data_IF_769040337862
#
_entry.id   IF_769040337862
#
_cell.length_a   1.000
_cell.length_b   1.000
_cell.length_c   1.000
_cell.angle_alpha   90.00
_cell.angle_beta   90.00
_cell.angle_gamma   90.00
#
_symmetry.space_group_name_H-M   'P 1'
#
loop_
_entity.id
_entity.type
_entity.pdbx_description
1 polymer ?
#
# COMPACT_ATOMS: atom_id res chain seq x y z
N UNK A 1 8.59 17.32 -2.96
CA UNK A 1 7.34 17.40 -2.64
C UNK A 1 7.18 16.32 -1.28
N UNK A 2 6.67 17.11 -0.69
CA UNK A 2 6.51 16.19 0.80
C UNK A 2 5.67 15.21 1.06
N UNK A 3 5.80 13.80 1.03
CA UNK A 3 4.97 12.90 1.28
C UNK A 3 4.28 13.64 2.58
N UNK A 4 3.41 13.56 2.76
CA UNK A 4 2.71 14.10 4.14
C UNK A 4 1.67 12.83 3.80
N UNK A 5 1.79 11.52 4.97
CA UNK A 5 0.83 10.53 5.07
C UNK A 5 0.44 10.88 6.40
N UNK A 6 -0.85 11.51 6.55
CA UNK A 6 -1.89 11.52 7.14
C UNK A 6 -2.75 10.51 7.31
N UNK A 7 -1.97 9.22 8.45
CA UNK A 7 -2.96 8.31 9.02
C UNK A 7 -2.21 8.30 10.21
N UNK A 8 -3.08 8.12 11.29
CA UNK A 8 -3.50 7.20 12.66
C UNK A 8 -3.03 6.11 12.40
N UNK A 9 -1.55 5.71 12.30
CA UNK A 9 -1.60 4.04 12.44
C UNK A 9 -0.60 3.60 13.32
N UNK A 10 -1.28 2.54 13.98
CA UNK A 10 -0.41 1.81 15.21
C UNK A 10 0.90 1.20 14.74
N UNK A 11 1.31 0.96 13.79
CA UNK A 11 2.39 0.57 13.19
C UNK A 11 3.75 1.57 12.73
N UNK A 12 3.19 3.22 13.14
CA UNK A 12 4.27 4.11 12.32
C UNK A 12 5.66 4.15 13.18
N UNK A 13 5.18 3.67 14.55
CA UNK A 13 6.55 3.49 14.80
C UNK A 13 8.31 2.53 14.46
N UNK A 14 7.53 1.17 13.74
CA UNK A 14 8.26 0.32 12.83
C UNK A 14 9.12 0.99 11.91
N UNK A 15 8.48 2.04 10.74
CA UNK A 15 8.90 3.06 9.78
C UNK A 15 9.88 3.54 10.31
N UNK A 16 9.53 4.31 11.77
CA UNK A 16 10.64 5.47 12.20
C UNK A 16 11.33 5.03 13.14
N UNK A 17 11.59 3.60 13.41
CA UNK A 17 12.13 2.70 15.05
C UNK A 17 13.79 3.85 14.97
N UNK A 18 14.48 3.98 13.87
CA UNK A 18 15.82 4.35 13.84
C UNK A 18 15.75 5.70 14.66
N UNK A 19 15.11 6.53 15.18
CA UNK A 19 15.13 7.74 15.62
C UNK A 19 14.68 7.69 17.27
N UNK A 20 14.15 6.31 17.52
CA UNK A 20 14.22 6.07 18.80
C UNK A 20 15.67 5.08 19.51
N UNK A 21 16.31 3.81 18.06
CA UNK A 21 17.27 3.59 18.86
C UNK A 21 18.18 4.29 18.85
N UNK A 22 18.80 5.45 18.49
CA UNK A 22 20.01 5.66 18.11
C UNK A 22 19.65 6.68 19.75
N UNK A 23 18.30 7.26 20.17
CA UNK A 23 18.16 7.67 21.69
C UNK A 23 18.78 6.82 23.00
N UNK A 24 17.99 5.43 22.57
CA UNK A 24 18.15 4.10 23.28
C UNK A 24 19.29 3.82 23.68
N UNK A 25 20.13 3.94 22.49
CA UNK A 25 21.55 3.27 22.28
C UNK A 25 22.21 4.13 23.48
N UNK A 26 21.93 5.11 23.14
CA UNK A 26 23.01 6.54 23.73
C UNK A 26 22.69 6.17 25.24
N UNK A 27 21.41 6.24 26.16
CA UNK A 27 21.37 6.04 27.16
C UNK A 27 21.69 4.58 28.03
N UNK A 28 21.98 3.66 27.00
CA UNK A 28 22.61 2.54 27.34
C UNK A 28 24.33 2.91 27.82
N UNK A 29 24.59 4.11 27.22
CA UNK A 29 26.28 4.28 27.08
C UNK A 29 26.04 5.61 28.45
N UNK A 30 25.33 6.48 28.73
CA UNK A 30 25.44 7.56 29.54
C UNK A 30 26.07 7.39 30.99
N UNK A 31 26.58 8.40 31.32
CA UNK A 31 26.94 8.00 32.77
C UNK A 31 25.82 8.82 33.64
N UNK A 32 24.94 9.21 33.32
CA UNK A 32 23.77 9.42 33.86
C UNK A 32 23.33 8.25 34.75
N UNK A 33 23.54 7.16 34.37
CA UNK A 33 23.04 5.48 34.10
C UNK A 33 23.64 5.52 36.11
N UNK A 34 24.41 6.34 36.40
CA UNK A 34 25.20 5.85 37.95
C UNK A 34 24.81 6.40 39.08
N UNK A 35 23.72 7.90 38.92
CA UNK A 35 23.73 8.56 40.26
C UNK A 35 22.49 8.06 40.57
N UNK A 36 21.06 7.25 39.82
CA UNK A 36 19.99 7.33 39.85
C UNK A 36 20.02 6.23 40.75
N UNK A 37 19.14 6.26 42.16
CA UNK A 37 18.41 5.05 42.90
C UNK A 37 17.05 4.47 42.89
N UNK A 38 16.59 4.97 41.89
CA UNK A 38 15.05 4.36 41.27
C UNK A 38 15.62 2.73 40.60
N UNK A 39 16.04 2.43 40.37
CA UNK A 39 16.70 1.06 40.18
C UNK A 39 17.06 0.18 40.96
N UNK A 40 17.57 0.42 41.71
CA UNK A 40 17.92 -0.27 43.19
C UNK A 40 17.06 -1.24 43.41
N UNK A 41 18.02 -2.35 43.26
CA UNK A 41 17.19 -3.73 43.60
C UNK A 41 16.52 -4.20 42.17
N UNK A 42 16.50 -3.42 41.60
CA UNK A 42 15.42 -4.04 40.14
C UNK A 42 15.97 -5.41 39.86
N UNK A 43 15.01 -6.43 39.89
CA UNK A 43 15.71 -7.69 39.10
C UNK A 43 14.59 -8.47 38.00
N UNK A 44 14.80 -9.21 37.51
CA UNK A 44 14.59 -9.81 36.45
C UNK A 44 14.68 -11.14 35.89
N UNK A 45 13.97 -12.58 36.01
CA UNK A 45 14.20 -13.74 35.42
C UNK A 45 14.76 -14.05 34.14
N UNK A 46 14.40 -13.19 33.67
CA UNK A 46 15.11 -13.35 32.04
C UNK A 46 16.20 -12.27 31.72
N UNK A 47 16.57 -11.24 32.20
CA UNK A 47 17.99 -10.65 32.26
C UNK A 47 19.41 -11.15 33.26
N UNK A 48 20.14 -11.37 32.21
CA UNK A 48 21.24 -11.97 32.71
C UNK A 48 21.74 -11.38 33.78
N UNK A 49 22.36 -11.61 35.16
CA UNK A 49 22.86 -10.95 36.33
C UNK A 49 22.01 -9.59 36.68
N UNK A 50 21.87 -9.31 37.98
CA UNK A 50 21.47 -8.00 38.53
C UNK A 50 22.37 -6.70 37.92
N UNK A 51 23.13 -6.85 37.71
CA UNK A 51 24.13 -5.68 37.14
C UNK A 51 23.56 -4.96 35.86
N UNK A 52 23.20 -5.90 35.09
CA UNK A 52 22.43 -6.07 33.71
C UNK A 52 21.36 -5.41 33.67
N UNK A 53 20.36 -6.03 34.44
CA UNK A 53 18.51 -5.56 34.73
C UNK A 53 18.83 -4.11 35.21
N UNK A 54 19.82 -4.09 36.08
CA UNK A 54 19.98 -2.16 36.49
C UNK A 54 19.84 -1.64 35.39
N UNK A 55 21.50 -1.95 34.60
CA UNK A 55 21.66 -0.55 33.52
C UNK A 55 20.33 -0.75 32.38
N UNK A 56 19.39 -2.18 32.41
CA UNK A 56 18.28 -1.91 31.50
C UNK A 56 17.30 -0.98 31.84
N UNK A 57 16.97 -1.67 33.55
CA UNK A 57 16.14 -0.18 34.25
C UNK A 57 16.52 1.36 33.59
N UNK A 58 17.64 1.53 34.36
CA UNK A 58 17.98 2.80 33.92
C UNK A 58 17.91 3.34 32.65
N UNK A 59 18.10 2.52 31.95
CA UNK A 59 17.85 3.16 30.47
C UNK A 59 16.51 3.75 29.71
N UNK A 60 15.77 2.30 30.79
CA UNK A 60 14.05 2.66 30.21
C UNK A 60 13.92 3.86 30.87
N UNK A 61 14.09 3.81 32.07
CA UNK A 61 13.97 5.29 32.79
C UNK A 61 13.55 6.61 32.52
N UNK A 62 15.42 6.63 31.95
CA UNK A 62 16.01 7.50 31.19
C UNK A 62 15.39 8.14 29.84
N UNK A 63 14.85 7.08 29.22
CA UNK A 63 13.74 7.21 27.78
C UNK A 63 12.96 7.24 28.40
N UNK A 64 12.26 6.94 29.21
CA UNK A 64 10.53 7.34 29.53
C UNK A 64 10.70 8.80 29.87
N UNK A 65 11.64 9.35 30.56
CA UNK A 65 11.57 10.65 30.96
C UNK A 65 12.32 11.09 29.77
N UNK A 66 12.47 11.20 28.79
CA UNK A 66 12.67 11.80 27.27
C UNK A 66 11.69 12.29 26.96
N UNK A 67 10.60 10.75 26.53
CA UNK A 67 9.59 10.84 26.15
C UNK A 67 8.66 12.04 26.48
N UNK A 68 8.31 11.82 28.05
CA UNK A 68 7.73 13.19 28.92
C UNK A 68 8.02 13.97 28.46
N UNK A 69 9.42 14.77 28.16
CA UNK A 69 9.80 15.70 28.59
C UNK A 69 10.21 16.25 26.85
N UNK A 70 9.64 15.74 26.11
CA UNK A 70 9.82 16.22 24.54
C UNK A 70 8.68 16.80 24.63
N UNK A 71 7.29 16.12 25.36
CA UNK A 71 5.60 16.75 25.38
C UNK A 71 5.66 18.21 26.26
N UNK A 72 7.17 18.77 26.69
CA UNK A 72 6.49 19.99 26.92
C UNK A 72 7.39 21.17 26.45
N UNK A 73 8.12 20.93 25.42
CA UNK A 73 8.85 21.59 24.84
C UNK A 73 8.02 22.48 23.98
N UNK A 74 7.08 21.46 23.52
CA UNK A 74 6.14 22.56 22.39
C UNK A 74 4.43 22.80 22.52
N UNK A 75 4.02 21.83 24.05
CA UNK A 75 2.82 22.48 24.96
C UNK A 75 2.49 23.58 25.35
N UNK A 76 3.39 25.14 24.65
CA UNK A 76 2.91 26.38 24.99
C UNK A 76 2.34 27.16 23.39
N UNK A 77 2.12 26.24 22.99
CA UNK A 77 1.62 26.51 20.67
C UNK A 77 0.19 25.97 20.93
N UNK A 78 -0.55 26.77 20.86
CA UNK A 78 -2.10 26.77 20.86
C UNK A 78 -2.68 26.29 19.89
N UNK A 79 -1.45 25.76 18.41
CA UNK A 79 -2.19 24.53 17.29
C UNK A 79 -2.16 23.11 17.19
N UNK A 80 -3.12 22.36 16.76
CA UNK A 80 -3.91 21.12 16.94
C UNK A 80 -2.80 20.33 16.73
N UNK A 81 -2.48 20.79 15.36
CA UNK A 81 -0.89 19.95 14.48
C UNK A 81 0.45 19.65 15.19
N UNK A 82 0.62 20.63 16.45
CA UNK A 82 1.63 20.25 17.29
C UNK A 82 1.33 19.60 18.22
N UNK A 83 0.26 19.45 18.99
CA UNK A 83 -0.27 18.08 19.79
C UNK A 83 -0.25 16.94 19.32
N UNK A 84 -0.83 16.95 17.81
CA UNK A 84 -1.03 15.64 17.61
C UNK A 84 0.34 15.13 17.20
N UNK A 85 1.48 15.83 16.46
CA UNK A 85 2.77 15.38 16.46
C UNK A 85 3.70 15.13 18.11
N UNK A 86 3.42 15.27 18.77
CA UNK A 86 3.87 15.26 20.18
C UNK A 86 3.51 14.14 21.06
N UNK A 87 1.78 13.93 20.34
CA UNK A 87 1.39 12.46 21.40
C UNK A 87 1.72 11.02 20.14
N UNK A 88 1.94 11.45 18.84
CA UNK A 88 2.83 10.38 17.61
C UNK A 88 4.37 9.90 18.24
N UNK A 89 5.53 11.26 18.34
CA UNK A 89 6.48 10.95 19.01
C UNK A 89 6.29 9.96 20.24
N UNK A 90 5.89 10.19 21.41
CA UNK A 90 5.69 10.02 22.82
C UNK A 90 4.94 7.95 22.48
N UNK A 91 3.70 7.56 22.06
CA UNK A 91 3.12 6.99 21.05
C UNK A 91 4.25 6.04 20.66
N UNK A 92 4.93 6.17 19.83
CA UNK A 92 5.76 5.21 18.83
C UNK A 92 7.47 5.09 19.81
N UNK A 93 7.85 5.82 20.76
CA UNK A 93 8.70 5.75 21.60
C UNK A 93 8.65 4.50 22.68
N UNK A 94 7.79 4.37 23.14
CA UNK A 94 6.72 3.16 23.82
C UNK A 94 6.48 2.18 22.75
N UNK A 95 6.43 2.23 21.79
CA UNK A 95 6.04 0.58 21.27
C UNK A 95 7.67 0.56 20.90
N UNK A 96 8.44 1.55 20.48
CA UNK A 96 10.29 1.15 20.62
C UNK A 96 10.79 0.57 21.41
N UNK A 97 10.20 1.15 22.82
CA UNK A 97 10.88 0.43 24.06
C UNK A 97 10.90 -0.77 23.92
N UNK A 98 9.23 -1.35 23.99
CA UNK A 98 8.69 -2.65 23.89
C UNK A 98 9.56 -3.59 22.65
N UNK A 99 9.42 -2.77 21.99
CA UNK A 99 10.56 -3.67 20.75
C UNK A 99 11.70 -4.31 20.91
N UNK A 100 12.67 -3.11 21.79
CA UNK A 100 14.14 -2.97 22.04
C UNK A 100 14.27 -3.70 23.50
N UNK A 101 13.14 -3.99 24.07
CA UNK A 101 13.15 -5.16 25.42
C UNK A 101 12.93 -6.25 24.93
N UNK A 102 12.07 -6.40 23.79
CA UNK A 102 11.95 -8.06 22.92
C UNK A 102 13.36 -8.36 21.78
N UNK A 103 13.81 -7.17 21.21
CA UNK A 103 14.64 -8.05 20.49
C UNK A 103 16.25 -7.96 20.90
N UNK A 104 16.34 -6.56 21.91
CA UNK A 104 18.25 -6.73 22.03
C UNK A 104 18.28 -6.54 23.57
N UNK A 105 17.11 -6.77 23.87
CA UNK A 105 17.55 -7.10 26.25
C UNK A 105 17.24 -8.94 26.31
N UNK A 106 15.92 -9.66 25.16
CA UNK A 106 15.64 -10.60 25.49
C UNK A 106 16.00 -11.64 24.41
N UNK A 107 16.53 -10.75 23.18
CA UNK A 107 17.15 -11.60 21.96
C UNK A 107 15.79 -12.44 21.56
N UNK A 108 14.64 -12.06 21.78
CA UNK A 108 13.75 -12.77 21.14
C UNK A 108 13.06 -14.32 21.55
N UNK A 109 14.09 -14.43 22.76
CA UNK A 109 13.37 -15.65 23.48
C UNK A 109 12.70 -15.69 24.38
N UNK A 110 12.42 -14.53 24.59
CA UNK A 110 11.07 -14.94 25.86
C UNK A 110 9.99 -14.53 25.04
N UNK A 111 8.53 -15.02 25.76
CA UNK A 111 7.34 -14.73 25.29
C UNK A 111 6.99 -13.05 24.94
N UNK A 112 6.01 -12.46 24.07
CA UNK A 112 5.89 -11.31 23.84
C UNK A 112 4.99 -10.80 25.34
N UNK A 113 4.19 -11.64 26.12
CA UNK A 113 3.50 -11.75 27.22
C UNK A 113 4.23 -11.57 28.58
N UNK A 114 5.38 -12.21 28.74
CA UNK A 114 6.78 -12.12 29.76
C UNK A 114 7.21 -10.61 29.57
N UNK A 115 7.56 -10.09 28.19
CA UNK A 115 8.23 -8.90 27.78
C UNK A 115 7.28 -7.84 28.33
N UNK A 116 5.73 -8.22 28.16
CA UNK A 116 4.91 -7.10 28.26
C UNK A 116 4.67 -6.97 29.85
N UNK A 117 4.70 -8.23 30.78
CA UNK A 117 5.45 -7.49 31.90
C UNK A 117 6.48 -7.32 32.53
N UNK A 118 7.63 -7.45 32.11
CA UNK A 118 9.24 -6.42 32.04
C UNK A 118 8.23 -5.27 31.55
N UNK A 119 8.35 -4.96 30.66
CA UNK A 119 7.30 -3.60 30.31
C UNK A 119 6.95 -2.66 31.31
N UNK A 120 5.57 -3.44 31.50
CA UNK A 120 4.77 -3.00 32.76
C UNK A 120 5.34 -2.61 34.10
N UNK A 121 6.60 -3.69 34.70
CA UNK A 121 7.12 -3.62 35.65
C UNK A 121 8.11 -2.31 36.07
N UNK A 122 9.04 -1.85 34.26
CA UNK A 122 9.75 -0.49 34.41
C UNK A 122 8.89 0.63 34.11
N UNK A 123 7.52 0.74 33.94
CA UNK A 123 7.31 1.69 33.83
C UNK A 123 6.32 2.08 35.36
N UNK A 124 6.16 0.82 35.96
CA UNK A 124 5.54 1.27 37.29
C UNK A 124 6.43 2.24 38.36
N UNK A 125 7.54 1.69 37.82
CA UNK A 125 9.16 1.99 38.79
C UNK A 125 9.24 3.63 38.15
N UNK A 126 9.03 3.95 36.94
CA UNK A 126 9.00 5.15 36.04
C UNK A 126 7.48 6.24 37.35
N UNK A 127 6.57 5.60 36.70
CA UNK A 127 5.05 6.26 37.48
C UNK A 127 5.35 6.73 38.68
N UNK A 128 5.69 5.70 39.93
CA UNK A 128 6.11 5.99 41.31
C UNK A 128 7.18 7.06 41.28
N UNK A 129 8.08 7.43 40.50
CA UNK A 129 9.02 8.15 41.09
C UNK A 129 9.14 9.87 40.09
N UNK A 130 7.48 9.66 39.63
CA UNK A 130 7.48 11.06 38.66
C UNK A 130 5.99 11.24 38.96
N UNK A 131 5.38 11.55 40.20
CA UNK A 131 4.49 11.75 40.61
C UNK A 131 3.08 11.31 39.73
N UNK A 132 3.36 9.92 39.51
CA UNK A 132 2.11 9.52 38.89
C UNK A 132 1.33 10.01 37.68
N UNK A 133 2.12 10.71 37.55
CA UNK A 133 1.59 11.27 35.89
C UNK A 133 0.69 10.86 34.80
N UNK A 134 0.66 9.38 35.00
CA UNK A 134 -0.34 8.35 34.03
C UNK A 134 -0.14 8.90 32.57
N UNK A 135 1.20 9.29 32.54
CA UNK A 135 1.25 9.88 30.99
C UNK A 135 1.22 8.97 29.91
N UNK A 136 1.74 7.66 30.28
CA UNK A 136 1.66 6.56 29.28
C UNK A 136 0.38 5.60 29.77
N UNK A 137 -0.42 5.58 30.79
CA UNK A 137 -1.34 4.36 30.86
C UNK A 137 -1.88 4.06 29.53
N UNK A 138 -2.84 4.70 28.94
CA UNK A 138 -3.53 4.14 27.67
C UNK A 138 -2.50 3.66 26.83
N UNK A 139 -0.98 3.94 26.34
CA UNK A 139 -0.24 3.38 25.95
C UNK A 139 -0.16 1.52 26.17
N UNK A 140 0.43 1.63 27.77
CA UNK A 140 0.82 0.42 27.91
C UNK A 140 -0.30 -0.38 27.99
N UNK A 141 -1.73 -0.05 28.62
CA UNK A 141 -3.15 -0.37 28.18
C UNK A 141 -3.43 -1.31 27.27
N UNK A 142 -3.45 -0.23 26.27
CA UNK A 142 -3.30 -0.64 24.64
C UNK A 142 -2.55 -2.05 23.91
N UNK A 143 -1.44 -1.95 24.72
CA UNK A 143 -0.45 -2.90 23.97
C UNK A 143 -1.01 -4.44 24.83
N UNK A 144 -1.15 -5.37 23.13
CA UNK A 144 -1.56 -6.49 24.12
C UNK A 144 -0.70 -7.55 22.86
N UNK A 145 -0.98 -8.82 22.70
CA UNK A 145 0.41 -9.80 22.91
C UNK A 145 -0.11 -9.65 21.01
N UNK A 146 -0.85 -10.10 20.35
CA UNK A 146 -1.48 -9.75 19.10
C UNK A 146 -0.53 -8.60 18.06
N UNK A 147 -0.74 -7.43 18.49
CA UNK A 147 -0.39 -6.05 18.25
C UNK A 147 1.25 -6.20 18.51
N UNK A 148 1.34 -6.35 19.69
CA UNK A 148 2.73 -6.47 20.21
C UNK A 148 3.78 -7.00 19.20
N UNK A 149 3.26 -8.67 18.64
CA UNK A 149 3.73 -9.51 17.81
C UNK A 149 3.98 -9.05 16.26
N UNK A 150 2.85 -8.27 15.77
CA UNK A 150 3.05 -8.12 14.40
C UNK A 150 3.97 -6.50 14.38
N UNK A 151 3.83 -5.46 15.19
CA UNK A 151 4.50 -4.58 15.66
C UNK A 151 6.23 -5.44 15.44
N UNK A 152 6.08 -6.19 16.29
CA UNK A 152 7.85 -6.99 16.28
C UNK A 152 8.30 -7.09 14.75
N UNK A 153 7.62 -7.86 13.77
CA UNK A 153 7.48 -8.31 13.03
C UNK A 153 7.48 -7.59 11.60
N UNK A 154 6.92 -6.13 11.86
CA UNK A 154 7.10 -5.01 11.11
C UNK A 154 8.39 -4.19 11.39
N UNK A 155 8.65 -4.22 12.31
CA UNK A 155 9.77 -3.61 12.77
C UNK A 155 11.17 -4.01 12.00
N UNK A 156 11.47 -5.52 12.66
CA UNK A 156 12.34 -6.56 11.77
C UNK A 156 12.40 -6.50 10.39
N UNK A 157 11.28 -6.28 9.48
CA UNK A 157 11.26 -6.16 8.13
C UNK A 157 11.78 -4.90 7.92
N UNK A 158 11.49 -3.42 8.64
CA UNK A 158 12.09 -2.41 8.38
C UNK A 158 13.51 -2.21 8.43
N UNK A 159 14.51 -3.01 9.51
CA UNK A 159 15.26 -3.37 9.40
C UNK A 159 16.25 -3.87 8.66
N UNK A 160 15.82 -5.08 8.29
CA UNK A 160 15.72 -5.89 7.06
C UNK A 160 16.09 -4.87 6.37
N UNK A 161 15.48 -3.94 5.59
CA UNK A 161 15.16 -3.24 4.90
C UNK A 161 16.35 -2.40 4.87
N UNK A 162 16.40 -1.53 5.53
CA UNK A 162 17.79 -0.71 6.14
C UNK A 162 19.19 -1.09 5.75
N UNK A 163 19.07 -2.60 6.06
CA UNK A 163 20.79 -3.61 6.36
C UNK A 163 20.60 -3.30 4.65
N UNK A 164 19.93 -3.74 3.89
CA UNK A 164 19.80 -4.11 2.48
C UNK A 164 20.05 -2.83 1.71
N UNK A 165 19.41 -2.10 2.16
CA UNK A 165 19.74 -0.17 1.40
C UNK A 165 20.81 0.12 1.73
N UNK A 166 21.53 0.07 2.89
CA UNK A 166 22.96 0.70 3.51
C UNK A 166 24.10 -0.16 2.66
N UNK A 167 23.82 -1.49 2.67
CA UNK A 167 25.01 -2.15 1.55
C UNK A 167 24.77 -1.86 0.24
N UNK A 168 23.57 -1.74 -0.44
CA UNK A 168 23.57 -1.77 -1.59
C UNK A 168 23.59 -0.62 -2.59
N UNK A 169 23.36 0.71 -1.91
CA UNK A 169 24.07 2.24 -2.16
C UNK A 169 25.11 2.41 -2.25
N UNK A 170 25.83 1.91 -1.81
CA UNK A 170 27.61 2.51 -1.47
C UNK A 170 28.15 1.41 -3.14
N UNK A 171 27.01 0.54 -3.73
CA UNK A 171 27.91 0.02 -4.75
C UNK A 171 27.35 0.45 -5.55
N UNK A 172 28.23 0.34 -7.46
CA UNK A 172 28.25 0.82 -8.46
C UNK A 172 27.47 0.23 -9.42
N UNK A 173 27.13 0.70 -10.07
CA UNK A 173 26.38 -0.04 -11.47
C UNK A 173 27.73 -1.20 -12.20
N UNK A 174 28.54 -0.95 -12.01
CA UNK A 174 29.33 -2.24 -12.53
C UNK A 174 29.46 -3.72 -11.21
N UNK A 175 28.75 -3.25 -10.20
CA UNK A 175 28.85 -4.45 -9.18
C UNK A 175 27.46 -4.87 -9.30
N UNK A 176 27.54 -6.24 -8.09
CA UNK A 176 25.84 -6.96 -8.62
C UNK A 176 25.33 -7.00 -6.62
N UNK A 177 24.09 -6.03 -6.87
CA UNK A 177 22.98 -5.96 -5.52
C UNK A 177 23.19 -7.25 -4.74
N UNK A 178 23.44 -7.26 -3.92
CA UNK A 178 22.85 -8.25 -2.61
C UNK A 178 21.35 -8.59 -2.68
N UNK A 179 20.92 -9.89 -2.70
CA UNK A 179 19.57 -9.98 -2.80
C UNK A 179 18.86 -9.49 -1.84
N UNK A 180 17.47 -9.26 -1.89
CA UNK A 180 16.69 -8.91 -0.62
C UNK A 180 15.50 -10.16 -0.49
N UNK A 181 15.71 -10.95 0.55
CA UNK A 181 14.52 -11.76 1.07
C UNK A 181 12.88 -11.23 0.61
N UNK A 182 12.50 -12.00 0.32
CA UNK A 182 10.88 -11.37 -0.21
C UNK A 182 10.00 -12.64 1.20
N UNK A 183 10.48 -13.71 1.82
CA UNK A 183 9.53 -14.63 2.69
C UNK A 183 8.43 -14.18 3.91
N UNK A 184 9.31 -12.88 4.25
CA UNK A 184 8.70 -12.61 5.72
C UNK A 184 7.36 -11.50 5.14
N UNK A 185 7.82 -10.43 4.19
CA UNK A 185 6.86 -9.56 3.72
C UNK A 185 5.78 -10.53 2.68
N UNK A 186 6.01 -11.55 2.06
CA UNK A 186 4.79 -12.55 1.49
C UNK A 186 3.57 -13.16 2.22
N UNK A 187 4.51 -13.73 3.39
CA UNK A 187 3.87 -13.82 4.61
C UNK A 187 2.88 -13.33 5.42
N UNK A 188 3.31 -11.90 5.55
CA UNK A 188 2.77 -10.93 5.97
C UNK A 188 1.13 -10.31 5.12
N UNK A 189 1.90 -10.36 4.43
CA UNK A 189 0.55 -10.16 2.82
C UNK A 189 -0.34 -11.29 3.01
N UNK A 190 -0.05 -12.16 3.07
CA UNK A 190 -1.25 -13.41 3.18
C UNK A 190 -1.93 -13.40 4.53
N UNK A 191 -1.18 -13.04 5.58
CA UNK A 191 -1.76 -12.83 6.80
C UNK A 191 -3.05 -11.62 6.62
N UNK A 192 -2.49 -10.34 6.21
CA UNK A 192 -3.10 -9.44 6.25
C UNK A 192 -4.53 -9.33 5.47
N UNK A 193 -4.06 -10.35 3.96
CA UNK A 193 -5.53 -10.36 3.46
C UNK A 193 -6.35 -11.42 3.49
N UNK A 194 -5.91 -12.37 4.93
CA UNK A 194 -6.97 -13.38 5.85
C UNK A 194 -7.73 -12.50 6.79
N UNK A 195 -6.81 -11.47 7.26
CA UNK A 195 -7.39 -10.90 8.50
C UNK A 195 -8.36 -9.94 8.58
N UNK A 196 -8.55 -9.20 9.83
CA UNK A 196 -8.68 -7.45 9.59
C UNK A 196 -8.22 -6.55 10.07
N UNK A 197 -6.76 -6.39 10.15
CA UNK A 197 -6.44 -5.67 10.90
C UNK A 197 -6.06 -4.63 9.81
N UNK A 198 -6.85 -3.91 9.27
CA UNK A 198 -6.55 -2.76 8.56
C UNK A 198 -4.80 -2.07 8.56
N UNK A 199 -4.28 -1.86 9.83
CA UNK A 199 -3.60 -1.10 10.38
C UNK A 199 -2.42 -1.68 9.87
N UNK A 200 -2.12 -2.81 10.15
CA UNK A 200 -1.06 -3.99 9.47
C UNK A 200 -0.97 -4.16 8.39
N UNK A 201 -2.09 -4.19 7.44
CA UNK A 201 -2.22 -4.00 6.38
C UNK A 201 -1.78 -2.80 5.13
N UNK A 202 -2.38 -1.68 6.03
CA UNK A 202 -1.58 -0.57 5.72
C UNK A 202 -0.11 -0.28 5.86
N UNK A 203 0.64 -0.75 6.73
CA UNK A 203 1.57 -0.36 7.21
C UNK A 203 2.31 -1.21 5.98
N UNK A 204 2.09 -2.83 5.50
CA UNK A 204 2.76 -3.46 5.41
C UNK A 204 2.80 -2.53 3.49
N UNK A 205 1.81 -1.98 2.86
CA UNK A 205 1.67 -1.32 1.49
C UNK A 205 2.39 -0.02 1.57
N UNK A 206 3.21 0.83 3.09
CA UNK A 206 3.35 1.35 3.31
C UNK A 206 5.38 1.09 2.97
N UNK A 207 5.53 0.01 3.44
CA UNK A 207 7.07 -0.70 3.36
C UNK A 207 7.16 -0.89 1.79
N UNK A 208 6.02 -1.36 1.16
CA UNK A 208 6.05 -1.94 -0.05
C UNK A 208 6.62 -0.84 -0.80
N UNK A 209 5.95 0.09 -0.85
CA UNK A 209 5.96 1.88 -1.54
C UNK A 209 7.44 2.08 -1.30
N UNK A 210 8.03 1.84 0.00
CA UNK A 210 9.61 2.24 0.55
C UNK A 210 10.63 1.72 -0.36
N UNK A 211 10.54 0.05 -0.74
CA UNK A 211 11.12 -0.57 -1.21
C UNK A 211 11.30 -0.69 -2.47
N UNK A 212 10.14 -0.38 -3.03
CA UNK A 212 9.95 -0.34 -4.75
C UNK A 212 10.67 1.31 -4.96
N UNK A 213 10.45 2.31 -4.47
CA UNK A 213 11.17 3.61 -4.73
C UNK A 213 12.25 2.94 -4.54
N UNK A 214 13.80 2.72 -3.58
CA UNK A 214 14.51 1.75 -3.48
C UNK A 214 14.85 1.73 -4.39
N UNK A 215 14.87 0.14 -4.89
CA UNK A 215 14.97 -0.49 -6.14
C UNK A 215 14.83 0.07 -7.49
N UNK A 216 14.20 1.45 -7.53
CA UNK A 216 13.59 1.78 -8.41
C UNK A 216 14.68 3.21 -8.84
N UNK A 217 14.67 4.08 -7.84
CA UNK A 217 15.27 5.32 -7.53
C UNK A 217 17.12 5.40 -7.13
N UNK A 218 16.82 4.65 -6.51
CA UNK A 218 18.34 5.04 -5.76
C UNK A 218 19.42 3.74 -5.70
N UNK A 219 19.15 2.44 -6.00
CA UNK A 219 19.94 1.33 -5.85
C UNK A 219 20.43 0.97 -7.57
N UNK A 220 21.26 1.09 -7.60
CA UNK A 220 22.26 1.70 -9.19
C UNK A 220 22.96 0.02 -9.43
N UNK A 221 23.47 -0.86 -8.57
CA UNK A 221 24.21 -2.33 -8.81
C UNK A 221 23.35 -3.00 -10.05
N UNK A 222 24.37 -3.86 -10.54
CA UNK A 222 23.78 -4.32 -11.56
C UNK A 222 22.63 -5.65 -10.79
N UNK A 223 22.01 -6.28 -11.27
CA UNK A 223 21.73 -7.95 -10.50
C UNK A 223 19.96 -7.86 -10.78
N UNK A 224 19.32 -8.65 -9.96
CA UNK A 224 17.79 -8.68 -9.95
C UNK A 224 17.29 -7.45 -8.76
N UNK A 225 16.01 -6.75 -9.48
CA UNK A 225 16.23 -5.26 -9.51
C UNK A 225 14.14 -6.32 -9.46
N UNK A 226 13.67 -6.94 -8.67
CA UNK A 226 12.43 -7.17 -8.41
C UNK A 226 11.41 -6.22 -7.35
N UNK A 227 10.66 -6.25 -8.00
CA UNK A 227 9.37 -5.46 -6.97
C UNK A 227 8.37 -5.91 -6.62
N UNK A 228 8.44 -5.74 -5.34
CA UNK A 228 7.21 -6.46 -4.73
C UNK A 228 5.76 -6.20 -5.22
N UNK A 229 5.30 -7.64 -4.82
CA UNK A 229 3.80 -7.74 -5.26
C UNK A 229 2.45 -6.70 -4.09
N UNK A 230 1.55 -6.32 -5.05
CA UNK A 230 0.36 -5.53 -4.14
C UNK A 230 0.25 -6.37 -2.61
N UNK A 231 -0.33 -5.69 -1.68
CA UNK A 231 -1.02 -5.59 -0.63
C UNK A 231 -2.51 -6.19 -0.80
N UNK A 232 -3.07 -5.29 -1.36
CA UNK A 232 -4.54 -5.92 -1.91
C UNK A 232 -4.39 -7.50 -2.50
N UNK A 233 -5.70 -7.71 -2.07
CA UNK A 233 -6.09 -8.87 -2.85
C UNK A 233 -6.74 -8.47 -4.61
N UNK A 234 -5.95 -9.09 -5.53
CA UNK A 234 -6.39 -9.03 -6.71
C UNK A 234 -7.59 -9.59 -6.83
N UNK A 235 -8.81 -8.49 -6.89
CA UNK A 235 -10.19 -9.38 -7.11
C UNK A 235 -10.00 -9.42 -8.43
N UNK A 236 -9.42 -11.02 -8.44
CA UNK A 236 -8.98 -11.84 -9.78
C UNK A 236 -10.83 -12.18 -10.16
N UNK A 237 -11.64 -12.37 -9.00
CA UNK A 237 -12.88 -12.73 -9.14
C UNK A 237 -13.93 -11.62 -10.33
N UNK A 238 -13.80 -10.50 -9.27
CA UNK A 238 -14.29 -9.00 -9.69
C UNK A 238 -14.05 -9.14 -11.30
N UNK A 239 -12.27 -9.06 -11.34
CA UNK A 239 -11.73 -8.86 -13.32
C UNK A 239 -12.34 -9.61 -13.70
N UNK A 240 -12.25 -10.89 -13.32
CA UNK A 240 -12.97 -11.62 -14.37
C UNK A 240 -14.79 -11.89 -14.37
N UNK A 241 -15.26 -11.27 -13.39
CA UNK A 241 -16.78 -11.28 -13.52
C UNK A 241 -17.53 -9.87 -13.81
N UNK A 242 -16.75 -8.95 -13.96
CA UNK A 242 -16.98 -7.47 -14.27
C UNK A 242 -17.62 -7.31 -15.73
N UNK A 243 -16.71 -7.87 -16.57
CA UNK A 243 -16.86 -7.65 -18.03
C UNK A 243 -18.10 -8.78 -18.60
N UNK A 244 -17.97 -9.55 -17.36
CA UNK A 244 -19.02 -10.88 -17.57
C UNK A 244 -20.61 -10.15 -17.69
N UNK A 245 -20.66 -9.41 -15.99
CA UNK A 245 -22.00 -8.65 -15.60
C UNK A 245 -22.59 -8.05 -16.30
N UNK A 246 -21.28 -6.87 -17.08
CA UNK A 246 -21.38 -5.56 -18.05
C UNK A 246 -21.92 -6.08 -19.25
N UNK A 247 -21.24 -7.31 -20.15
CA UNK A 247 -21.77 -7.67 -21.12
C UNK A 247 -23.26 -8.11 -20.95
N UNK A 248 -23.25 -9.02 -20.14
CA UNK A 248 -24.82 -9.29 -19.52
C UNK A 248 -26.05 -8.51 -19.42
N UNK A 249 -25.86 -7.19 -18.97
CA UNK A 249 -26.66 -5.83 -18.52
C UNK A 249 -26.75 -5.31 -19.48
N UNK A 250 -25.74 -4.74 -20.62
CA UNK A 250 -26.18 -4.25 -21.68
C UNK A 250 -26.55 -4.99 -22.91
N UNK A 251 -26.31 -6.17 -22.70
CA UNK A 251 -26.83 -7.36 -23.58
C UNK A 251 -28.68 -7.77 -23.44
N UNK A 252 -28.67 -7.17 -22.13
CA UNK A 252 -30.37 -7.32 -21.60
C UNK A 252 -30.83 -5.73 -22.17
N UNK A 253 -30.40 -4.62 -21.85
CA UNK A 253 -31.13 -3.35 -21.69
C UNK A 253 -31.20 -3.04 -22.99
N UNK A 254 -29.66 -3.21 -23.71
CA UNK A 254 -29.91 -2.60 -25.25
C UNK A 254 -31.16 -3.22 -26.40
N UNK A 255 -31.02 -4.10 -26.66
CA UNK A 255 -32.93 -5.05 -27.43
C UNK A 255 -33.87 -3.63 -26.53
N UNK A 256 -34.51 -3.70 -24.92
CA UNK A 256 -35.34 -2.76 -24.32
C UNK A 256 -35.27 -1.68 -24.93
N UNK A 257 -34.13 -1.07 -24.96
CA UNK A 257 -33.87 0.45 -25.25
C UNK A 257 -33.94 0.49 -26.73
N UNK A 258 -33.80 -0.31 -27.53
CA UNK A 258 -34.17 -0.13 -29.36
C UNK A 258 -35.15 -0.31 -29.64
N UNK A 259 -36.06 -1.00 -28.60
CA UNK A 259 -37.44 -1.70 -29.25
C UNK A 259 -38.44 -0.37 -28.17
N UNK A 260 -38.09 0.05 -26.92
CA UNK A 260 -38.95 0.54 -26.35
C UNK A 260 -38.66 2.54 -25.93
N UNK A 261 -37.33 2.92 -27.04
CA UNK A 261 -36.75 4.45 -27.04
C UNK A 261 -37.28 4.71 -27.94
N UNK A 262 -37.58 6.51 -28.81
CA UNK A 262 -37.56 6.86 -30.42
C UNK A 262 -36.69 6.97 -30.61
N UNK A 263 -35.18 6.34 -30.37
CA UNK A 263 -34.29 6.00 -31.24
C UNK A 263 -33.59 4.65 -32.25
N UNK A 264 -35.16 3.78 -31.61
CA UNK A 264 -34.96 2.77 -32.48
C UNK A 264 -35.35 3.28 -33.89
N UNK A 265 -36.70 4.03 -34.51
CA UNK A 265 -37.36 5.00 -35.54
C UNK A 265 -35.96 5.76 -35.82
N UNK A 266 -34.77 6.12 -35.44
CA UNK A 266 -33.61 7.59 -35.93
C UNK A 266 -33.21 6.68 -36.22
N UNK A 267 -32.72 5.62 -35.78
CA UNK A 267 -31.52 4.69 -36.61
C UNK A 267 -31.75 4.22 -37.58
N UNK A 268 -32.35 3.50 -37.92
CA UNK A 268 -33.55 2.57 -38.47
C UNK A 268 -33.82 3.54 -39.98
N UNK A 269 -33.58 4.91 -40.09
CA UNK A 269 -33.90 5.98 -40.88
C UNK A 269 -32.80 6.35 -41.17
N UNK A 270 -31.90 6.11 -40.44
CA UNK A 270 -30.14 6.82 -40.64
C UNK A 270 -29.41 5.45 -41.59
N UNK A 271 -29.90 4.29 -41.56
CA UNK A 271 -29.42 3.11 -41.83
C UNK A 271 -30.01 3.12 -43.35
N UNK A 272 -31.35 3.29 -43.17
CA UNK A 272 -32.25 2.72 -44.52
C UNK A 272 -31.90 3.79 -45.47
N UNK A 273 -31.60 5.13 -45.12
CA UNK A 273 -31.00 6.10 -46.44
C UNK A 273 -29.99 5.76 -46.83
N UNK A 274 -28.50 4.47 -46.49
CA UNK A 274 -27.48 3.99 -47.32
C UNK A 274 -27.76 3.27 -48.64
N UNK A 275 -29.11 2.50 -48.06
CA UNK A 275 -29.17 1.08 -49.28
C UNK A 275 -29.97 2.09 -50.43
N UNK A 276 -30.68 3.06 -50.73
CA UNK A 276 -30.82 3.90 -51.57
C UNK A 276 -29.42 4.41 -52.84
N UNK A 277 -28.59 4.43 -52.34
CA UNK A 277 -27.54 4.97 -52.82
C UNK A 277 -26.78 3.99 -53.59
N UNK A 278 -26.97 2.41 -53.28
CA UNK A 278 -26.67 1.23 -54.26
C UNK A 278 -27.45 1.07 -54.80
N UNK A 279 -28.84 1.32 -54.85
CA UNK A 279 -29.60 0.61 -56.35
C UNK A 279 -29.42 1.60 -57.40
N UNK A 280 -29.38 2.93 -56.84
CA UNK A 280 -28.48 3.93 -58.07
C UNK A 280 -27.38 3.31 -58.86
N UNK A 281 -26.87 3.05 -57.72
CA UNK A 281 -25.36 2.32 -58.79
C UNK A 281 -25.33 1.53 -59.83
N UNK A 282 -25.98 0.85 -59.81
CA UNK A 282 -26.72 -0.46 -60.46
C UNK A 282 -27.52 -0.20 -61.54
N UNK A 283 -28.21 0.56 -61.78
CA UNK A 283 -28.89 0.69 -62.63
C UNK A 283 -28.21 1.69 -63.71
N UNK A 284 -27.72 2.79 -63.44
CA UNK A 284 -26.77 3.61 -64.46
C UNK A 284 -25.31 2.70 -64.93
N UNK A 285 -24.93 1.78 -64.28
CA UNK A 285 -24.29 0.65 -64.98
C UNK A 285 -24.82 -0.20 -66.46
N UNK A 286 -26.10 -0.84 -66.10
CA UNK A 286 -27.13 -1.29 -67.06
C UNK A 286 -27.64 -0.87 -68.57
N UNK A 287 -27.14 1.09 -68.37
CA UNK A 287 -27.62 0.89 -69.83
C UNK A 287 -26.66 1.58 -70.87
N UNK A 288 -25.57 1.47 -70.25
CA UNK A 288 -24.06 1.90 -71.25
C UNK A 288 -23.46 0.61 -71.72
N UNK A 289 -24.12 -0.77 -71.95
CA UNK A 289 -23.59 -1.93 -71.92
C UNK A 289 -24.18 -2.49 -73.25
N UNK A 290 -25.01 -2.11 -73.88
CA UNK A 290 -25.68 -2.68 -74.90
C UNK A 290 -26.26 -1.82 -76.07
N UNK A 291 -25.07 -1.83 -77.25
CA UNK A 291 -25.62 -2.50 -78.41
C UNK A 291 -24.63 -1.90 -79.81
N UNK A 292 -23.31 -2.52 -80.06
CA UNK A 292 -22.94 -2.44 -81.35
C UNK A 292 -22.32 -3.66 -81.60
N UNK A 293 -23.36 -4.48 -82.00
CA UNK A 293 -22.91 -5.80 -83.11
C UNK A 293 -23.81 -6.09 -84.13
N UNK A 294 -23.64 -5.85 -85.08
CA UNK A 294 -23.79 -6.19 -86.61
C UNK A 294 -24.14 -7.78 -87.50
N UNK A 295 -24.95 -8.22 -87.35
CA UNK A 295 -25.50 -9.54 -88.45
C UNK A 295 -26.41 -9.27 -89.35
N UNK A 296 -26.57 -10.10 -90.35
CA UNK A 296 -27.05 -10.63 -91.86
C UNK A 296 -28.25 -11.03 -91.72
N UNK A 297 -29.06 -10.39 -92.66
CA UNK A 297 -29.94 -11.41 -93.57
C UNK A 297 -30.70 -12.08 -93.94
N UNK A 298 -31.92 -11.57 -94.88
CA UNK A 298 -32.71 -12.79 -95.23
C UNK A 298 -34.48 -12.98 -94.41
N UNK A 299 -35.32 -12.71 -94.50
CA UNK A 299 -36.39 -13.00 -95.39
C UNK A 299 -37.79 -12.68 -95.59
N UNK A 300 -38.23 -12.27 -96.59
CA UNK A 300 -39.81 -12.17 -96.94
C UNK A 300 -40.60 -10.91 -96.37
N UNK A 301 -40.98 -9.98 -97.03
CA UNK A 301 -42.20 -8.96 -97.39
C UNK A 301 -42.87 -9.73 -97.14
N UNK A 302 -44.47 -9.50 -96.94
CA UNK A 302 -45.30 -7.78 -97.82
C UNK A 302 -45.93 -6.99 -96.80
N UNK A 303 -45.86 -5.58 -97.23
CA UNK A 303 -46.48 -4.64 -97.86
C UNK A 303 -47.77 -4.37 -96.87
N UNK A 304 -47.93 -3.35 -95.93
CA UNK A 304 -49.24 -2.09 -95.78
C UNK A 304 -48.36 -0.25 -96.10
N UNK A 305 -48.71 0.08 -96.78
CA UNK A 305 -48.43 1.26 -96.95
C UNK A 305 -49.66 1.97 -96.15
N UNK A 306 -49.46 3.55 -96.02
CA UNK A 306 -50.73 4.77 -95.51
C UNK A 306 -49.63 5.28 -94.18
N UNK A 307 -50.03 6.66 -93.93
CA UNK A 307 -49.81 7.84 -94.85
C UNK A 307 -49.39 9.09 -93.91
N UNK A 308 -48.68 9.77 -94.34
CA UNK A 308 -48.74 11.14 -93.78
C UNK A 308 -49.65 11.98 -93.25
N UNK A 309 -50.44 13.12 -92.59
CA UNK A 309 -50.34 14.14 -93.00
C UNK A 309 -49.84 15.16 -91.23
N UNK A 310 -49.47 16.13 -91.90
CA UNK A 310 -48.59 17.27 -91.47
C UNK A 310 -50.00 17.92 -91.22
N UNK A 311 -49.65 18.79 -89.81
CA UNK A 311 -50.30 20.24 -89.65
C UNK A 311 -50.42 20.62 -88.76
#
# INVERSE_FOLDING_TARGET
MPLEIQTIVSYNAAYSNCIYKDKLDSYQRSSELQDNNICLGFTNSHINNQDNAQKICKAAILFFKDLNEQEHKYADTTYEDTKYKDKTYRDNGCKYLFYWLYTDVLNGKVSIENTLILYQKLYSIYNENHEHLNAFDKYINEMNEDTSDKFVRLTNLYNELEKFFEENKRKNEREYCTSYSFNSYLKYVDECRSGYDNDFCNELKNFRKKYNFFIQKVIKCEGKKDLLPPVEKSDTIGIILTPFTLILLTSLILPLLYKFTPVGPWIRNKIGKNKNIWDNINEETDQLLHNFEMEENNLNNPNYNIAYNLS
#
